data_IF_004468581258
#
_entry.id   IF_004468581258
#
_cell.length_a   1.000
_cell.length_b   1.000
_cell.length_c   1.000
_cell.angle_alpha   90.00
_cell.angle_beta   90.00
_cell.angle_gamma   90.00
#
_symmetry.space_group_name_H-M   'P 1'
#
loop_
_entity.id
_entity.type
_entity.pdbx_description
1 polymer ?
#
# COMPACT_ATOMS: atom_id res chain seq x y z
N UNK A 1 11.78 -31.42 -3.50
CA UNK A 1 11.77 -30.18 -2.55
C UNK A 1 11.27 -29.05 -3.63
N UNK A 2 10.14 -29.95 -4.18
CA UNK A 2 9.10 -28.56 -5.03
C UNK A 2 7.78 -28.35 -4.55
N UNK A 3 7.23 -28.82 -3.17
CA UNK A 3 5.87 -28.90 -3.10
C UNK A 3 5.58 -27.22 -2.06
N UNK A 4 6.92 -26.51 -1.98
CA UNK A 4 6.50 -25.01 -1.35
C UNK A 4 6.89 -24.01 -2.78
N UNK A 5 7.16 -24.49 -4.20
CA UNK A 5 6.40 -23.47 -5.13
C UNK A 5 5.13 -23.90 -5.56
N UNK A 6 5.11 -25.10 -5.51
CA UNK A 6 3.20 -25.57 -6.01
C UNK A 6 2.42 -24.88 -5.16
N UNK A 7 2.73 -25.04 -3.46
CA UNK A 7 1.83 -24.37 -3.02
C UNK A 7 1.44 -22.47 -3.43
N UNK A 8 2.76 -22.07 -3.42
CA UNK A 8 2.80 -20.39 -3.83
C UNK A 8 1.90 -20.50 -4.99
N UNK A 9 1.85 -21.35 -5.72
CA UNK A 9 1.07 -21.09 -7.43
C UNK A 9 -0.04 -20.97 -7.32
N UNK A 10 -0.55 -22.22 -5.96
CA UNK A 10 -1.89 -22.55 -5.64
C UNK A 10 -2.53 -21.24 -5.16
N UNK A 11 -1.73 -20.77 -4.23
CA UNK A 11 -2.55 -19.73 -3.33
C UNK A 11 -2.52 -18.34 -4.39
N UNK A 12 -1.32 -18.03 -5.21
CA UNK A 12 -1.92 -17.08 -6.29
C UNK A 12 -2.51 -17.20 -6.99
N UNK A 13 -3.21 -18.58 -7.47
CA UNK A 13 -3.89 -18.47 -8.60
C UNK A 13 -5.70 -18.58 -7.73
N UNK A 14 -5.69 -18.84 -6.48
CA UNK A 14 -6.89 -18.48 -5.55
C UNK A 14 -7.36 -17.06 -5.41
N UNK A 15 -5.63 -16.13 -5.49
CA UNK A 15 -5.39 -14.86 -4.98
C UNK A 15 -6.62 -13.93 -6.25
N UNK A 16 -6.23 -14.61 -7.68
CA UNK A 16 -6.49 -14.23 -8.93
C UNK A 16 -7.30 -14.18 -8.94
N UNK A 17 -8.04 -15.41 -8.52
CA UNK A 17 -9.35 -15.99 -9.17
C UNK A 17 -10.55 -15.06 -8.15
N UNK A 18 -10.30 -14.23 -6.78
CA UNK A 18 -10.82 -13.95 -6.28
C UNK A 18 -10.88 -12.51 -6.54
N UNK A 19 -9.79 -11.50 -7.44
CA UNK A 19 -9.44 -10.57 -7.62
C UNK A 19 -10.06 -10.39 -8.84
N UNK A 20 -10.90 -11.20 -9.78
CA UNK A 20 -11.41 -11.23 -10.78
C UNK A 20 -12.99 -11.63 -10.59
N UNK A 21 -12.91 -11.43 -9.65
CA UNK A 21 -14.62 -11.50 -9.35
C UNK A 21 -15.43 -10.67 -8.96
N UNK A 22 -16.17 -9.83 -9.69
CA UNK A 22 -17.05 -8.99 -10.22
C UNK A 22 -18.39 -8.31 -8.80
N UNK A 23 -18.61 -9.37 -8.11
CA UNK A 23 -19.48 -9.41 -7.27
C UNK A 23 -18.75 -9.30 -5.90
N UNK A 24 -17.31 -8.91 -5.60
CA UNK A 24 -16.36 -9.10 -4.95
C UNK A 24 -17.02 -7.50 -4.03
N UNK A 25 -17.39 -7.89 -2.53
CA UNK A 25 -17.73 -5.99 -2.16
C UNK A 25 -16.45 -5.86 -0.67
N UNK A 26 -15.41 -5.96 -1.77
CA UNK A 26 -13.81 -5.36 -0.88
C UNK A 26 -12.90 -4.36 -1.85
N UNK A 27 -12.45 -3.91 -1.22
CA UNK A 27 -11.26 -2.67 -2.00
C UNK A 27 -10.12 -3.31 -1.32
N UNK A 28 -9.22 -3.38 -2.31
CA UNK A 28 -7.53 -3.90 -2.20
C UNK A 28 -6.78 -2.96 -2.44
N UNK A 29 -6.07 -2.87 -1.68
CA UNK A 29 -4.94 -1.72 -1.50
C UNK A 29 -3.44 -2.48 -1.42
N UNK A 30 -2.64 -2.69 -2.73
CA UNK A 30 -1.50 -3.07 -2.25
C UNK A 30 -0.33 -2.18 -2.47
N UNK A 31 1.34 -2.50 -1.95
CA UNK A 31 1.87 -1.68 -2.23
C UNK A 31 3.70 -2.32 -2.71
N UNK A 32 4.40 -1.38 -3.47
CA UNK A 32 5.51 -2.36 -4.67
C UNK A 32 6.59 -1.59 -4.49
N UNK A 33 7.52 -1.88 -4.16
CA UNK A 33 8.86 -0.79 -4.90
C UNK A 33 9.29 -1.29 -5.95
N UNK A 34 9.06 -2.31 -6.56
CA UNK A 34 8.92 -3.00 -7.95
C UNK A 34 8.37 -3.64 -8.72
N UNK A 35 6.91 -2.54 -9.25
CA UNK A 35 6.00 -3.11 -9.83
C UNK A 35 6.40 -3.66 -10.98
N UNK A 36 7.84 -3.88 -11.81
CA UNK A 36 8.50 -4.76 -13.06
C UNK A 36 8.44 -6.25 -12.39
N UNK A 37 8.36 -6.57 -10.97
CA UNK A 37 8.78 -8.22 -10.25
C UNK A 37 7.20 -8.48 -10.00
N UNK A 38 6.12 -8.26 -10.50
CA UNK A 38 4.55 -8.51 -10.39
C UNK A 38 4.40 -8.83 -11.79
N UNK A 39 3.80 -10.32 -11.47
CA UNK A 39 2.97 -11.08 -12.41
C UNK A 39 1.80 -10.42 -13.54
N UNK A 40 2.21 -10.73 -14.91
CA UNK A 40 1.23 -9.81 -15.25
C UNK A 40 0.02 -10.19 -15.23
N UNK A 41 -0.31 -11.30 -14.99
CA UNK A 41 -2.24 -11.46 -14.58
C UNK A 41 -2.25 -10.54 -13.13
N UNK A 42 -1.58 -10.07 -12.33
CA UNK A 42 -2.34 -8.94 -11.31
C UNK A 42 -2.66 -8.16 -12.13
N UNK A 43 -1.93 -6.98 -12.83
CA UNK A 43 -2.34 -6.07 -13.76
C UNK A 43 -3.33 -6.30 -15.00
N UNK A 44 -4.39 -7.05 -14.99
CA UNK A 44 -4.86 -7.10 -16.32
C UNK A 44 -6.39 -6.65 -15.62
N UNK A 45 -7.31 -5.89 -16.08
CA UNK A 45 -8.62 -5.49 -15.74
C UNK A 45 -9.22 -6.40 -15.03
N UNK A 46 -9.79 -5.76 -14.46
CA UNK A 46 -11.03 -6.15 -13.28
C UNK A 46 -9.54 -6.91 -11.44
N UNK A 47 -8.26 -6.62 -11.80
CA UNK A 47 -8.28 -7.08 -10.58
C UNK A 47 -7.20 -5.40 -9.82
N UNK A 48 -5.80 -5.34 -10.19
CA UNK A 48 -5.30 -4.29 -9.74
C UNK A 48 -5.12 -3.24 -10.63
N UNK A 49 -6.25 -2.76 -10.94
CA UNK A 49 -6.71 -2.17 -12.93
C UNK A 49 -5.47 -0.21 -12.17
N UNK A 50 -5.70 -0.33 -10.71
CA UNK A 50 -5.54 1.49 -10.54
C UNK A 50 -4.26 1.45 -9.97
N UNK A 51 -2.95 1.74 -11.09
CA UNK A 51 -1.38 1.88 -10.85
C UNK A 51 -1.46 3.76 -9.99
N UNK A 52 -0.82 3.77 -8.62
CA UNK A 52 -0.68 5.04 -8.27
C UNK A 52 0.29 4.85 -7.73
N UNK A 53 1.43 5.87 -8.55
CA UNK A 53 2.76 5.92 -8.29
C UNK A 53 2.87 7.13 -7.35
N UNK A 54 4.03 6.66 -6.13
CA UNK A 54 4.19 7.23 -5.24
C UNK A 54 5.33 7.77 -5.63
N UNK A 55 5.42 9.29 -6.00
CA UNK A 55 6.61 9.44 -5.90
C UNK A 55 6.60 10.45 -4.56
N UNK A 56 8.55 10.53 -5.03
CA UNK A 56 9.32 11.69 -3.67
C UNK A 56 7.89 13.35 -3.37
N UNK A 57 8.03 13.51 -2.37
CA UNK A 57 7.64 14.70 -1.61
C UNK A 57 8.52 15.94 -2.69
N UNK A 58 7.43 16.64 -2.93
CA UNK A 58 7.99 18.76 -3.28
C UNK A 58 8.32 19.21 -1.96
N UNK A 59 8.52 20.38 -2.44
CA UNK A 59 8.62 21.49 -0.71
C UNK A 59 7.85 21.22 -0.26
N UNK A 60 6.67 21.86 -0.77
CA UNK A 60 5.36 21.97 0.11
C UNK A 60 5.48 20.56 1.10
N UNK A 61 5.47 19.58 0.20
CA UNK A 61 4.58 18.32 0.68
C UNK A 61 5.61 18.01 1.66
N UNK A 62 7.15 18.10 2.10
CA UNK A 62 7.87 18.18 3.01
C UNK A 62 7.15 19.02 3.93
N UNK A 63 7.01 20.02 3.56
CA UNK A 63 6.92 20.97 4.51
C UNK A 63 5.68 20.30 5.51
N UNK A 64 4.51 20.27 4.83
CA UNK A 64 3.48 19.72 5.60
C UNK A 64 3.62 18.51 6.09
N UNK A 65 4.81 17.17 5.97
CA UNK A 65 5.23 16.38 6.59
C UNK A 65 5.32 16.36 7.95
N UNK A 66 6.58 17.37 7.85
CA UNK A 66 7.36 18.18 8.80
C UNK A 66 6.16 18.98 10.24
N UNK A 67 5.33 19.89 9.06
CA UNK A 67 4.38 20.37 10.46
C UNK A 67 3.31 19.05 11.35
N UNK A 68 2.96 18.29 10.43
CA UNK A 68 2.37 16.78 11.30
C UNK A 68 2.94 16.42 11.99
N UNK A 69 4.53 15.86 12.04
CA UNK A 69 5.45 15.48 12.74
C UNK A 69 5.80 16.24 14.14
N UNK A 70 5.96 17.39 13.97
CA UNK A 70 6.35 18.24 14.79
C UNK A 70 4.63 19.16 15.71
N UNK A 71 3.87 18.58 15.57
CA UNK A 71 2.53 18.90 15.93
C UNK A 71 2.28 20.47 15.57
N UNK A 72 2.79 21.54 14.04
CA UNK A 72 2.72 22.64 14.42
C UNK A 72 0.87 22.63 13.34
N UNK A 73 0.46 23.60 13.20
CA UNK A 73 -1.00 23.98 12.46
C UNK A 73 -0.24 23.66 11.37
N UNK A 74 -1.69 23.40 10.60
CA UNK A 74 -1.85 22.86 9.10
C UNK A 74 -2.09 24.67 8.15
N UNK A 75 -1.81 24.37 7.63
CA UNK A 75 -2.04 25.68 6.17
C UNK A 75 -3.31 26.61 6.63
N UNK A 76 -4.86 25.61 7.74
CA UNK A 76 -5.66 26.13 7.95
C UNK A 76 -5.89 26.42 9.19
N UNK A 77 -4.78 26.26 10.13
CA UNK A 77 -4.76 26.71 11.22
C UNK A 77 -5.15 25.80 12.22
N UNK A 78 -5.79 24.46 12.30
CA UNK A 78 -5.81 23.47 12.96
C UNK A 78 -4.84 22.48 13.35
N UNK A 79 -4.92 21.84 14.28
CA UNK A 79 -3.94 21.48 15.16
C UNK A 79 -3.80 19.68 14.64
N UNK A 80 -2.14 19.44 14.39
CA UNK A 80 -2.18 18.50 13.76
C UNK A 80 -2.53 17.44 14.98
N UNK A 81 -3.24 15.85 14.31
CA UNK A 81 -3.98 15.21 15.53
C UNK A 81 -2.09 14.28 16.00
N UNK A 82 -2.38 14.54 17.51
CA UNK A 82 -1.77 13.99 18.17
C UNK A 82 -1.66 12.03 17.79
N UNK A 83 -0.41 12.04 17.18
CA UNK A 83 -0.03 10.62 17.02
C UNK A 83 0.29 10.06 18.00
N UNK A 84 0.45 8.97 17.84
CA UNK A 84 1.13 7.99 19.25
C UNK A 84 2.32 7.69 17.73
N UNK A 85 3.71 7.53 18.37
CA UNK A 85 4.91 7.56 17.04
C UNK A 85 4.79 6.16 16.62
N UNK A 86 5.01 5.95 15.35
CA UNK A 86 4.87 4.73 14.75
C UNK A 86 6.29 4.48 15.14
N UNK A 87 6.37 2.45 15.58
CA UNK A 87 6.65 2.12 16.29
C UNK A 87 7.92 2.20 17.35
N UNK A 88 6.74 1.91 18.83
CA UNK A 88 7.85 1.38 19.67
C UNK A 88 8.14 0.62 19.65
N UNK A 89 9.75 0.36 19.39
CA UNK A 89 9.81 -1.18 18.95
C UNK A 89 9.82 -1.58 20.44
N UNK A 90 9.11 -2.28 20.78
CA UNK A 90 8.74 -3.08 21.89
C UNK A 90 10.18 -3.86 21.92
N UNK A 91 11.48 -3.56 22.88
CA UNK A 91 12.46 -4.96 23.07
C UNK A 91 11.67 -6.00 24.02
N UNK A 92 10.67 -6.90 23.55
CA UNK A 92 10.53 -8.16 24.06
C UNK A 92 11.30 -9.31 22.81
#
# INVERSE_FOLDING_TARGET
>A
RDSAGEETRRVFSQLLEWLGDENRKAIIVGTTNRPEDLDKAFIRTGRFDYKIPILYPDEEARLHILRIHLGLPDEQGRKSPKRKPPLAISEE
#
